data_IF_715905347671
#
_entry.id   IF_715905347671
#
_cell.length_a   1.000
_cell.length_b   1.000
_cell.length_c   1.000
_cell.angle_alpha   90.00
_cell.angle_beta   90.00
_cell.angle_gamma   90.00
#
_symmetry.space_group_name_H-M   'P 1'
#
loop_
_entity.id
_entity.type
_entity.pdbx_description
1 polymer ?
#
# COMPACT_ATOMS: atom_id res chain seq x y z
N UNK A 1 37.60 -31.24 -3.94
CA UNK A 1 37.92 -32.15 -4.18
C UNK A 1 38.58 -33.53 -3.94
N UNK A 2 39.30 -33.23 -2.48
CA UNK A 2 39.68 -34.33 -1.52
C UNK A 2 38.42 -35.39 -0.83
N UNK A 3 38.51 -36.14 -0.50
CA UNK A 3 38.28 -37.17 0.44
C UNK A 3 37.02 -37.90 0.36
N UNK A 4 36.15 -38.18 -1.09
CA UNK A 4 35.78 -39.73 -1.25
C UNK A 4 36.58 -40.75 -1.52
N UNK A 5 37.98 -40.27 -2.38
CA UNK A 5 38.66 -41.60 -2.28
C UNK A 5 39.32 -42.31 -1.31
N UNK A 6 39.49 -41.09 -0.10
CA UNK A 6 39.76 -41.44 1.57
C UNK A 6 38.40 -42.59 2.21
N UNK A 7 37.64 -42.37 2.25
CA UNK A 7 36.12 -42.92 2.47
C UNK A 7 36.27 -44.12 1.61
N UNK A 8 36.37 -44.36 0.33
CA UNK A 8 36.53 -45.50 -0.46
C UNK A 8 37.51 -46.60 0.42
N UNK A 9 38.78 -45.95 0.64
CA UNK A 9 39.82 -46.95 1.17
C UNK A 9 39.43 -46.97 2.52
N UNK A 10 38.74 -46.56 3.46
CA UNK A 10 38.46 -46.95 4.66
C UNK A 10 37.29 -48.36 4.79
N UNK A 11 36.43 -47.91 4.14
CA UNK A 11 35.65 -48.49 3.64
C UNK A 11 36.06 -50.09 2.98
N UNK A 12 37.40 -49.88 2.20
CA UNK A 12 37.74 -51.16 2.14
C UNK A 12 38.63 -52.10 2.83
N UNK A 13 39.10 -50.91 3.63
CA UNK A 13 39.86 -51.72 5.07
C UNK A 13 39.32 -52.49 6.48
N UNK A 14 37.70 -51.41 6.20
CA UNK A 14 36.86 -52.24 7.35
C UNK A 14 36.45 -53.35 7.06
N UNK A 15 36.18 -53.39 5.36
CA UNK A 15 35.33 -54.92 4.52
C UNK A 15 36.14 -56.30 4.66
N UNK A 16 37.76 -55.91 4.61
CA UNK A 16 39.03 -56.79 4.86
C UNK A 16 38.70 -57.11 6.55
N UNK A 17 38.58 -56.45 7.82
CA UNK A 17 38.67 -56.84 8.91
C UNK A 17 37.38 -57.37 9.12
N UNK A 18 36.11 -56.97 8.64
CA UNK A 18 34.83 -57.86 8.72
C UNK A 18 35.13 -59.25 7.98
N UNK A 19 35.83 -59.79 7.06
CA UNK A 19 36.11 -61.00 6.61
C UNK A 19 36.63 -61.74 7.04
N UNK A 20 37.80 -61.44 8.21
CA UNK A 20 39.08 -61.87 9.27
C UNK A 20 37.88 -62.31 10.06
N UNK A 21 37.37 -62.49 11.09
CA UNK A 21 37.34 -62.30 12.65
C UNK A 21 35.91 -62.69 13.05
N UNK A 22 35.81 -64.26 12.16
CA UNK A 22 34.42 -65.14 11.94
C UNK A 22 34.54 -66.27 13.11
N UNK A 23 34.96 -66.50 13.95
CA UNK A 23 35.19 -67.81 14.72
C UNK A 23 34.21 -68.59 15.21
N UNK A 24 34.48 -70.24 14.69
CA UNK A 24 32.72 -70.50 14.80
C UNK A 24 32.68 -70.99 16.28
N UNK A 25 31.93 -70.73 17.13
CA UNK A 25 31.18 -71.01 18.53
C UNK A 25 31.55 -72.02 19.43
N UNK A 26 32.55 -72.70 18.93
CA UNK A 26 32.60 -74.13 19.69
C UNK A 26 33.82 -73.85 20.31
N UNK A 27 33.94 -74.25 21.45
CA UNK A 27 34.88 -73.88 22.95
C UNK A 27 35.72 -72.64 22.81
N UNK A 28 35.55 -71.76 23.28
CA UNK A 28 36.34 -70.17 23.61
C UNK A 28 36.51 -70.00 24.89
N UNK A 29 38.09 -70.57 24.90
CA UNK A 29 38.17 -69.32 26.73
C UNK A 29 37.94 -68.27 26.64
N UNK A 30 37.79 -67.93 28.45
CA UNK A 30 37.17 -66.58 28.35
C UNK A 30 38.18 -65.10 28.05
N UNK A 31 39.36 -65.57 27.96
CA UNK A 31 41.02 -64.83 27.61
C UNK A 31 40.23 -64.55 25.91
N UNK A 32 40.02 -65.60 25.00
CA UNK A 32 39.66 -65.84 23.72
C UNK A 32 38.65 -64.63 23.45
N UNK A 33 36.85 -65.21 23.99
CA UNK A 33 36.15 -64.56 24.20
C UNK A 33 36.01 -62.99 24.07
N UNK A 34 37.29 -62.60 25.20
CA UNK A 34 37.45 -60.97 25.55
C UNK A 34 38.05 -60.27 24.77
N UNK A 35 38.83 -61.28 23.69
CA UNK A 35 39.57 -60.88 22.55
C UNK A 35 38.68 -60.68 21.32
N UNK A 36 37.56 -61.34 21.38
CA UNK A 36 36.89 -61.26 20.18
C UNK A 36 35.69 -59.65 20.29
N UNK A 37 35.49 -59.69 21.48
CA UNK A 37 34.70 -58.79 22.33
C UNK A 37 35.06 -57.18 21.91
N UNK A 38 36.48 -57.13 22.44
CA UNK A 38 37.37 -56.28 21.97
C UNK A 38 37.19 -55.60 20.47
N UNK A 39 37.45 -57.24 19.97
CA UNK A 39 37.65 -56.44 18.54
C UNK A 39 36.35 -56.16 17.57
N UNK A 40 34.96 -57.06 18.25
CA UNK A 40 33.71 -56.63 17.76
C UNK A 40 33.36 -54.68 17.99
N UNK A 41 34.06 -54.30 19.29
CA UNK A 41 34.11 -53.19 19.72
C UNK A 41 34.82 -52.01 18.56
N UNK A 42 35.83 -52.44 18.44
CA UNK A 42 37.00 -51.44 17.46
C UNK A 42 36.25 -51.76 16.60
N UNK A 43 35.63 -52.60 15.72
CA UNK A 43 34.93 -52.88 14.57
C UNK A 43 33.47 -51.47 14.60
N UNK A 44 32.33 -51.67 15.41
CA UNK A 44 31.65 -51.07 15.88
C UNK A 44 31.97 -49.23 15.76
N UNK A 45 32.99 -49.14 16.61
CA UNK A 45 33.74 -47.87 16.01
C UNK A 45 33.85 -47.31 15.29
N UNK A 46 34.74 -48.33 14.29
CA UNK A 46 35.38 -47.87 13.04
C UNK A 46 34.12 -47.80 12.14
N UNK A 47 33.01 -48.34 12.34
CA UNK A 47 32.09 -48.13 11.81
C UNK A 47 31.09 -46.76 11.87
N UNK A 48 31.32 -46.51 12.99
CA UNK A 48 30.20 -45.05 13.24
C UNK A 48 31.34 -44.06 12.83
N UNK A 49 33.09 -44.22 13.12
CA UNK A 49 33.77 -43.37 12.50
C UNK A 49 33.53 -43.37 10.88
N UNK A 50 33.11 -43.95 10.36
CA UNK A 50 33.06 -44.17 8.94
C UNK A 50 31.56 -43.62 8.23
N UNK A 51 30.57 -44.04 9.25
CA UNK A 51 28.97 -43.14 9.35
C UNK A 51 28.96 -41.83 9.76
N UNK A 52 30.47 -40.72 10.41
CA UNK A 52 30.20 -39.76 10.86
C UNK A 52 30.85 -39.10 9.62
N UNK A 53 32.17 -39.67 8.97
CA UNK A 53 32.75 -39.25 7.45
C UNK A 53 31.50 -39.61 6.44
N UNK A 54 30.71 -39.69 6.45
CA UNK A 54 29.59 -40.01 5.50
C UNK A 54 28.59 -38.94 5.79
N UNK A 55 28.53 -38.20 6.84
CA UNK A 55 27.42 -37.65 7.33
C UNK A 55 28.33 -36.25 7.23
N UNK A 56 29.42 -35.70 7.67
CA UNK A 56 30.42 -34.89 7.07
C UNK A 56 30.35 -34.56 5.27
N UNK A 57 30.45 -35.65 4.75
CA UNK A 57 30.69 -35.64 3.49
C UNK A 57 29.46 -35.35 2.75
N UNK A 58 28.49 -35.79 3.55
CA UNK A 58 26.83 -35.28 2.73
C UNK A 58 26.53 -33.87 3.27
N UNK A 59 26.72 -33.57 4.22
CA UNK A 59 26.97 -31.65 4.84
C UNK A 59 27.48 -31.12 3.63
N UNK A 60 29.05 -31.38 3.08
CA UNK A 60 30.03 -30.90 2.60
C UNK A 60 29.19 -30.62 0.74
N UNK A 61 28.75 -31.96 0.56
CA UNK A 61 27.81 -31.66 -0.62
C UNK A 61 26.68 -30.52 -0.60
N UNK A 62 25.82 -31.05 0.26
CA UNK A 62 24.60 -29.87 0.22
C UNK A 62 25.39 -28.25 0.59
N UNK A 63 26.40 -28.15 1.27
CA UNK A 63 27.28 -26.61 1.19
C UNK A 63 27.78 -26.61 -0.24
N UNK A 64 28.07 -27.53 -1.21
CA UNK A 64 28.48 -27.67 -2.42
C UNK A 64 27.47 -27.20 -3.40
N UNK A 65 26.41 -27.48 -3.25
CA UNK A 65 24.94 -27.64 -3.91
C UNK A 65 24.17 -26.22 -3.62
N UNK A 66 24.17 -25.68 -2.28
CA UNK A 66 24.01 -24.34 -2.17
C UNK A 66 24.67 -23.25 -2.85
N UNK A 67 26.21 -23.24 -3.14
CA UNK A 67 26.66 -22.80 -4.15
C UNK A 67 26.15 -22.77 -6.00
N UNK A 68 26.31 -24.10 -6.20
CA UNK A 68 25.66 -24.39 -7.20
C UNK A 68 24.37 -23.15 -7.65
N UNK A 69 23.45 -23.24 -6.78
CA UNK A 69 22.07 -22.83 -6.76
C UNK A 69 22.27 -21.29 -6.75
N UNK A 70 22.87 -20.79 -5.59
CA UNK A 70 23.59 -19.46 -5.94
C UNK A 70 23.87 -19.08 -7.16
N UNK A 71 25.08 -19.56 -7.87
CA UNK A 71 25.15 -19.60 -9.17
C UNK A 71 24.30 -19.27 -10.11
N UNK A 72 23.01 -20.37 -10.36
CA UNK A 72 21.85 -20.90 -11.24
C UNK A 72 21.23 -19.65 -11.05
N UNK A 73 21.52 -18.97 -9.89
CA UNK A 73 20.29 -17.58 -9.41
C UNK A 73 21.04 -16.47 -9.65
N UNK A 74 22.40 -16.18 -9.82
CA UNK A 74 23.20 -15.15 -10.43
C UNK A 74 22.66 -15.34 -12.34
N UNK A 75 22.95 -16.59 -12.95
CA UNK A 75 22.72 -16.69 -14.35
C UNK A 75 21.55 -15.99 -14.76
N UNK A 76 20.44 -16.42 -13.73
CA UNK A 76 18.80 -16.16 -13.98
C UNK A 76 18.69 -14.98 -13.91
N UNK A 77 19.52 -13.79 -12.89
CA UNK A 77 19.46 -12.70 -13.17
C UNK A 77 20.04 -11.94 -14.19
N UNK A 78 21.19 -13.06 -14.56
CA UNK A 78 21.57 -11.82 -16.09
C UNK A 78 21.00 -12.33 -16.94
N UNK A 79 20.03 -13.72 -17.81
CA UNK A 79 19.17 -13.72 -18.31
C UNK A 79 18.53 -13.03 -18.45
N UNK A 80 17.90 -12.77 -17.31
CA UNK A 80 16.20 -11.30 -17.05
C UNK A 80 17.10 -10.12 -17.63
N UNK A 81 18.03 -10.06 -17.48
CA UNK A 81 19.11 -8.92 -17.74
C UNK A 81 19.28 -8.62 -19.35
N UNK A 82 20.23 -9.69 -19.76
CA UNK A 82 19.94 -9.72 -20.85
C UNK A 82 18.44 -9.40 -22.13
N UNK A 83 17.75 -10.21 -21.34
CA UNK A 83 16.06 -10.23 -21.96
C UNK A 83 15.89 -8.59 -22.36
N UNK A 84 15.79 -7.90 -20.63
CA UNK A 84 15.58 -6.55 -20.73
C UNK A 84 16.38 -5.65 -21.56
N UNK A 85 17.86 -6.01 -21.68
CA UNK A 85 18.51 -5.18 -22.58
C UNK A 85 17.97 -5.59 -24.26
N UNK A 86 17.62 -6.59 -24.48
CA UNK A 86 17.47 -7.30 -25.96
C UNK A 86 15.91 -6.38 -26.35
N UNK A 87 14.65 -6.53 -25.43
CA UNK A 87 13.29 -5.78 -25.31
C UNK A 87 13.70 -3.89 -25.70
N UNK A 88 14.11 -3.55 -24.66
CA UNK A 88 15.00 -2.22 -24.69
C UNK A 88 16.06 -1.89 -26.25
N UNK A 89 15.94 -2.62 -26.80
CA UNK A 89 17.02 -2.28 -28.06
C UNK A 89 15.99 -2.07 -29.21
N UNK A 90 15.11 -3.45 -29.29
CA UNK A 90 13.50 -3.52 -29.52
C UNK A 90 13.24 -1.84 -30.07
N UNK A 91 12.76 -1.85 -28.64
CA UNK A 91 12.12 -0.64 -27.98
C UNK A 91 12.70 0.83 -28.80
N UNK A 92 14.08 0.40 -28.84
CA UNK A 92 15.05 1.89 -29.21
C UNK A 92 15.08 2.01 -30.93
N UNK A 93 15.10 0.70 -31.47
CA UNK A 93 14.58 0.52 -32.81
C UNK A 93 13.74 1.27 -33.44
N UNK A 94 12.96 0.34 -33.07
CA UNK A 94 11.33 0.95 -33.35
C UNK A 94 11.23 2.24 -33.04
N UNK A 95 11.41 3.19 -31.84
CA UNK A 95 11.47 4.67 -31.89
C UNK A 95 12.12 5.31 -32.74
N UNK A 96 13.50 4.42 -33.58
CA UNK A 96 14.72 5.14 -34.02
C UNK A 96 13.78 5.37 -35.74
N UNK A 97 13.09 4.62 -35.81
CA UNK A 97 12.31 4.11 -37.08
C UNK A 97 10.86 4.94 -36.95
N UNK A 98 10.37 5.29 -36.02
CA UNK A 98 8.96 5.83 -35.76
C UNK A 98 9.31 7.29 -36.62
N UNK A 99 9.01 7.65 -37.11
CA UNK A 99 9.23 8.87 -37.65
C UNK A 99 8.24 10.27 -37.09
N UNK A 100 7.36 9.54 -36.36
CA UNK A 100 6.68 10.79 -35.13
C UNK A 100 7.38 11.23 -33.62
N UNK A 101 8.25 10.04 -33.61
CA UNK A 101 9.01 10.18 -32.23
C UNK A 101 10.05 11.36 -32.15
N UNK A 102 9.19 12.72 -30.95
CA UNK A 102 9.50 13.78 -31.25
C UNK A 102 9.89 14.39 -29.75
N UNK A 103 10.85 12.98 -28.76
CA UNK A 103 11.27 12.74 -27.57
C UNK A 103 10.43 13.18 -26.28
N UNK A 104 10.60 13.08 -25.31
CA UNK A 104 9.97 13.50 -24.10
C UNK A 104 9.16 14.56 -24.04
N UNK A 105 9.44 15.84 -24.28
CA UNK A 105 9.64 17.27 -24.80
C UNK A 105 8.52 16.87 -25.51
N UNK A 106 8.10 16.43 -26.88
CA UNK A 106 6.82 16.04 -27.42
C UNK A 106 5.36 15.63 -26.34
N UNK A 107 5.92 14.56 -25.85
CA UNK A 107 5.02 14.13 -24.70
C UNK A 107 4.36 14.50 -23.81
N UNK A 108 5.45 15.77 -22.84
CA UNK A 108 5.09 16.31 -21.89
C UNK A 108 4.14 17.58 -22.14
N UNK A 109 4.45 17.89 -23.33
CA UNK A 109 3.89 19.49 -24.22
C UNK A 109 2.30 18.65 -24.37
N UNK A 110 2.44 17.53 -25.02
CA UNK A 110 0.86 16.82 -25.16
C UNK A 110 0.02 16.55 -24.35
N UNK A 111 0.86 16.51 -23.32
CA UNK A 111 0.50 15.92 -21.89
C UNK A 111 -0.53 17.23 -21.03
N UNK A 112 0.45 18.16 -21.01
CA UNK A 112 0.62 19.92 -20.76
C UNK A 112 -0.80 20.11 -22.09
N UNK A 113 -1.00 19.58 -22.97
CA UNK A 113 -2.32 20.46 -23.62
C UNK A 113 -3.19 19.38 -23.64
N UNK A 114 -3.56 18.11 -23.43
CA UNK A 114 -4.51 17.34 -22.50
C UNK A 114 -4.76 18.10 -21.37
N UNK A 115 -4.32 18.13 -20.45
CA UNK A 115 -4.62 18.67 -18.97
C UNK A 115 -5.43 19.99 -19.24
N UNK A 116 -4.94 20.82 -20.10
CA UNK A 116 -5.55 22.47 -19.99
C UNK A 116 -6.56 22.10 -21.02
N UNK A 117 -6.58 21.22 -21.96
CA UNK A 117 -8.36 21.11 -22.71
C UNK A 117 -8.91 20.31 -21.45
N UNK A 118 -8.69 19.60 -20.47
CA UNK A 118 -9.81 18.92 -19.23
C UNK A 118 -10.07 20.45 -18.41
N UNK A 119 -8.85 20.89 -18.27
CA UNK A 119 -9.19 21.83 -17.28
C UNK A 119 -10.43 22.91 -18.04
N UNK A 120 -10.13 22.97 -19.11
CA UNK A 120 -11.29 24.16 -19.80
C UNK A 120 -13.00 23.26 -20.08
N UNK A 121 -12.92 22.19 -20.48
CA UNK A 121 -13.93 21.20 -19.97
C UNK A 121 -14.77 21.66 -18.90
N UNK A 122 -13.77 21.63 -17.91
CA UNK A 122 -14.34 21.33 -16.74
C UNK A 122 -14.73 22.28 -16.18
N UNK A 123 -14.03 24.02 -16.43
CA UNK A 123 -14.49 25.51 -16.76
C UNK A 123 -15.96 25.56 -16.80
N UNK A 124 -16.11 24.73 -18.11
CA UNK A 124 -17.34 24.94 -18.89
C UNK A 124 -18.52 24.36 -18.72
N UNK A 125 -18.30 23.12 -18.27
CA UNK A 125 -19.09 22.29 -17.14
C UNK A 125 -19.52 23.26 -15.79
N UNK A 126 -18.58 23.55 -14.92
CA UNK A 126 -18.82 24.84 -14.02
C UNK A 126 -19.87 25.59 -14.23
N UNK A 127 -19.83 26.28 -15.51
CA UNK A 127 -19.90 27.50 -15.67
C UNK A 127 -21.76 27.25 -15.82
N UNK A 128 -21.60 26.38 -16.99
CA UNK A 128 -23.08 25.80 -17.43
C UNK A 128 -23.97 25.10 -16.06
N UNK A 129 -23.44 24.42 -15.21
CA UNK A 129 -23.97 24.26 -13.57
C UNK A 129 -24.36 25.32 -13.05
N UNK A 130 -23.62 26.45 -13.08
CA UNK A 130 -23.92 27.79 -12.17
C UNK A 130 -25.38 28.45 -13.18
N UNK A 131 -25.08 28.61 -14.33
CA UNK A 131 -26.09 28.75 -15.28
C UNK A 131 -27.42 28.27 -14.93
N UNK A 132 -27.39 26.90 -15.19
CA UNK A 132 -28.42 26.21 -14.81
C UNK A 132 -29.12 26.43 -13.42
N UNK A 133 -28.23 26.59 -12.48
CA UNK A 133 -28.72 26.37 -10.89
C UNK A 133 -29.31 28.36 -10.69
N UNK A 134 -28.79 28.88 -11.28
CA UNK A 134 -29.64 30.55 -11.38
C UNK A 134 -30.88 30.79 -12.03
N UNK A 135 -30.83 29.81 -13.17
CA UNK A 135 -31.87 29.59 -13.85
C UNK A 135 -33.24 29.06 -12.75
N UNK A 136 -32.61 28.02 -12.15
CA UNK A 136 -33.22 27.20 -11.15
C UNK A 136 -33.92 27.72 -9.71
N UNK A 137 -33.03 28.43 -9.57
CA UNK A 137 -33.51 29.76 -8.46
C UNK A 137 -34.07 30.79 -8.99
N UNK A 138 -33.88 31.38 -9.99
CA UNK A 138 -34.83 32.51 -10.59
C UNK A 138 -36.64 31.80 -10.62
N UNK A 139 -36.62 30.51 -11.40
CA UNK A 139 -37.57 29.55 -11.65
C UNK A 139 -38.67 29.29 -10.49
N UNK A 140 -37.76 29.01 -9.32
CA UNK A 140 -38.18 29.13 -7.74
C UNK A 140 -38.48 30.29 -6.98
N UNK A 141 -38.21 31.18 -7.12
CA UNK A 141 -38.42 32.47 -6.60
C UNK A 141 -39.64 33.12 -7.09
N UNK A 142 -39.97 33.24 -9.07
CA UNK A 142 -41.42 33.20 -9.31
C UNK A 142 -42.47 32.68 -8.90
N UNK A 143 -42.37 30.93 -8.54
CA UNK A 143 -43.28 30.10 -8.35
C UNK A 143 -43.74 30.02 -6.85
N UNK A 144 -42.38 30.83 -6.31
CA UNK A 144 -42.76 31.30 -4.61
C UNK A 144 -43.61 32.42 -4.60
N UNK A 145 -43.72 33.38 -5.33
CA UNK A 145 -44.37 34.79 -5.20
C UNK A 145 -45.25 35.00 -6.22
N UNK A 146 -45.98 33.64 -6.93
CA UNK A 146 -47.08 33.50 -7.57
C UNK A 146 -47.87 32.48 -6.71
N UNK A 147 -47.35 32.03 -6.09
CA UNK A 147 -47.79 30.93 -5.23
C UNK A 147 -48.35 31.51 -3.77
N UNK A 148 -47.79 32.63 -3.46
CA UNK A 148 -47.80 33.42 -1.96
C UNK A 148 -49.30 35.18 -2.91
N UNK A 149 -49.10 34.87 -4.10
CA UNK A 149 -50.16 35.61 -4.40
C UNK A 149 -51.28 35.48 -4.65
N UNK A 150 -51.33 33.99 -4.75
CA UNK A 150 -52.42 32.75 -5.02
C UNK A 150 -52.76 32.92 -3.30
N UNK A 151 -52.13 32.53 -2.64
CA UNK A 151 -52.85 32.48 -0.95
C UNK A 151 -53.05 34.00 -0.61
N UNK A 152 -52.80 34.76 -0.92
CA UNK A 152 -53.06 36.39 -0.28
C UNK A 152 -54.66 36.76 -0.83
N UNK A 153 -54.66 36.11 -2.29
CA UNK A 153 -55.89 35.72 -2.98
C UNK A 153 -56.93 35.09 -2.88
N UNK A 154 -56.24 34.31 -2.00
CA UNK A 154 -57.00 33.12 -1.22
C UNK A 154 -57.36 33.69 -0.24
N UNK A 155 -56.77 34.24 0.93
CA UNK A 155 -57.49 34.73 2.04
C UNK A 155 -58.14 35.92 2.03
N UNK A 156 -57.54 36.95 1.12
CA UNK A 156 -59.11 37.99 0.88
C UNK A 156 -60.38 37.58 0.43
N UNK A 157 -60.66 36.51 -0.46
CA UNK A 157 -61.39 35.55 -0.95
C UNK A 157 -62.28 35.10 0.77
N UNK A 158 -61.35 34.44 1.50
CA UNK A 158 -61.56 33.75 2.89
C UNK A 158 -62.24 34.50 3.58
N UNK A 159 -61.46 35.82 4.19
CA UNK A 159 -62.21 37.06 5.06
C UNK A 159 -63.25 37.82 4.29
N UNK A 160 -63.50 37.64 3.14
CA UNK A 160 -65.22 38.20 2.52
C UNK A 160 -66.16 37.36 2.63
N UNK A 161 -65.66 35.56 2.73
CA UNK A 161 -66.67 35.03 3.12
C UNK A 161 -67.20 34.35 4.91
N UNK A 162 -66.15 34.62 5.98
CA UNK A 162 -66.72 34.61 6.84
C UNK A 162 -66.10 36.13 7.59
N UNK A 163 -66.56 37.32 7.77
CA UNK A 163 -66.73 38.39 8.03
C UNK A 163 -67.83 39.35 8.54
N UNK A 164 -68.24 39.44 9.35
CA UNK A 164 -69.31 40.08 9.79
C UNK A 164 -68.80 41.58 10.48
N UNK A 165 -69.79 42.80 9.75
CA UNK A 165 -70.33 44.19 10.60
C UNK A 165 -68.93 44.93 11.10
N UNK A 166 -68.79 45.88 10.83
CA UNK A 166 -68.89 47.42 11.20
C UNK A 166 -67.96 48.52 10.90
N UNK A 167 -68.13 49.58 10.35
CA UNK A 167 -67.48 50.79 10.38
C UNK A 167 -68.48 51.52 11.48
N UNK A 168 -67.91 52.96 12.09
CA UNK A 168 -66.79 53.62 12.11
C UNK A 168 -66.51 54.61 13.11
N UNK A 169 -65.35 54.91 13.74
CA UNK A 169 -65.04 56.54 14.52
C UNK A 169 -64.18 56.65 15.26
N UNK A 170 -62.69 57.09 14.86
CA UNK A 170 -62.66 58.36 15.90
C UNK A 170 -62.14 58.99 17.02
N UNK A 171 -60.65 59.35 16.55
CA UNK A 171 -60.40 60.27 17.71
C UNK A 171 -60.29 60.33 19.36
N UNK A 172 -59.66 60.53 20.26
CA UNK A 172 -58.52 61.34 20.04
C UNK A 172 -58.06 61.56 21.52
N UNK A 173 -56.49 61.89 21.88
CA UNK A 173 -55.60 61.90 23.00
C UNK A 173 -55.04 61.22 24.30
N UNK A 174 -54.06 61.33 24.64
CA UNK A 174 -53.36 62.23 25.33
C UNK A 174 -51.90 61.46 25.61
N UNK A 175 -50.87 62.85 25.72
CA UNK A 175 -49.62 63.20 26.43
C UNK A 175 -49.39 62.22 28.02
N UNK A 176 -48.35 62.38 28.35
CA UNK A 176 -47.11 61.63 27.98
C UNK A 176 -45.72 60.92 29.06
N UNK A 177 -44.88 60.95 29.12
CA UNK A 177 -43.95 60.74 30.29
C UNK A 177 -43.61 59.27 31.37
N UNK A 178 -42.33 58.66 31.01
CA UNK A 178 -40.92 59.71 31.60
C UNK A 178 -40.13 58.38 32.21
N UNK A 179 -38.98 57.81 32.02
CA UNK A 179 -37.35 57.84 32.93
C UNK A 179 -36.93 56.16 32.49
N UNK A 180 -35.70 55.96 32.31
CA UNK A 180 -34.44 55.85 32.75
C UNK A 180 -34.58 55.28 34.00
N UNK A 181 -34.16 54.08 34.26
CA UNK A 181 -32.59 53.82 34.63
C UNK A 181 -32.22 52.65 34.72
N UNK A 182 -30.94 51.78 34.10
CA UNK A 182 -29.75 51.36 34.25
C UNK A 182 -29.47 49.91 35.41
N UNK A 183 -28.31 49.37 34.33
CA UNK A 183 -27.24 48.69 35.06
C UNK A 183 -26.62 47.67 34.48
N UNK A 184 -25.69 47.40 33.43
CA UNK A 184 -24.28 46.93 33.82
C UNK A 184 -23.98 46.04 35.15
N UNK A 185 -22.94 44.83 34.31
CA UNK A 185 -21.58 45.07 34.42
C UNK A 185 -21.32 43.74 34.00
N UNK A 186 -19.98 43.32 33.34
CA UNK A 186 -18.55 44.17 33.70
C UNK A 186 -17.39 43.37 32.92
N UNK A 187 -16.65 44.11 32.58
CA UNK A 187 -15.12 44.01 32.10
C UNK A 187 -14.18 42.87 32.15
N UNK A 188 -13.19 42.16 31.16
CA UNK A 188 -12.09 41.35 31.41
C UNK A 188 -11.31 41.89 30.17
N UNK A 189 -9.99 42.79 30.34
CA UNK A 189 -9.01 42.75 29.43
C UNK A 189 -8.12 41.81 29.16
N UNK A 190 -7.12 41.65 28.31
CA UNK A 190 -6.00 41.50 28.03
C UNK A 190 -5.67 41.32 26.54
N UNK A 191 -5.05 42.21 26.18
CA UNK A 191 -3.31 42.64 25.42
C UNK A 191 -2.73 41.79 24.76
N UNK A 192 -2.87 42.50 23.69
CA UNK A 192 -1.02 42.18 22.92
C UNK A 192 -1.15 41.76 21.52
N UNK A 193 -0.78 42.49 20.56
CA UNK A 193 0.46 42.17 19.39
C UNK A 193 -0.33 41.45 18.15
N UNK A 194 0.03 42.06 17.00
CA UNK A 194 1.03 42.74 16.06
C UNK A 194 1.70 41.27 15.89
N UNK A 195 1.64 40.60 14.41
CA UNK A 195 2.30 40.63 13.13
C UNK A 195 2.11 39.17 12.59
N UNK A 196 2.29 39.48 11.06
CA UNK A 196 2.01 38.57 10.41
C UNK A 196 3.23 37.63 9.84
N UNK A 197 3.31 36.21 9.37
CA UNK A 197 3.69 35.92 7.98
C UNK A 197 3.21 34.90 7.01
N UNK A 198 3.87 35.37 6.25
CA UNK A 198 3.45 34.54 4.93
C UNK A 198 3.88 33.22 4.75
N UNK A 199 4.20 31.96 4.05
CA UNK A 199 5.26 30.80 3.45
C UNK A 199 5.27 29.67 3.77
N UNK A 200 5.03 28.94 3.00
CA UNK A 200 5.14 28.16 2.17
C UNK A 200 5.34 26.06 3.27
N UNK A 201 4.90 25.46 2.32
CA UNK A 201 5.22 24.12 2.76
C UNK A 201 3.96 22.57 2.14
N UNK A 202 4.07 22.17 1.80
CA UNK A 202 4.60 20.79 0.79
C UNK A 202 5.08 20.29 2.13
N UNK A 203 4.09 19.11 2.30
CA UNK A 203 4.23 17.91 2.77
C UNK A 203 3.65 17.10 2.08
N UNK A 204 5.00 16.08 0.99
CA UNK A 204 4.60 14.48 0.88
C UNK A 204 5.01 14.22 1.67
N UNK A 205 3.85 12.83 2.02
CA UNK A 205 4.53 11.25 2.58
C UNK A 205 3.56 10.62 2.80
N UNK A 206 3.38 9.33 1.90
CA UNK A 206 3.69 8.03 2.43
C UNK A 206 4.03 7.56 2.72
N UNK A 207 2.99 5.67 2.63
CA UNK A 207 3.04 4.94 3.30
C UNK A 207 2.42 4.43 4.53
N UNK A 208 1.34 2.68 4.27
CA UNK A 208 0.76 2.30 5.01
C UNK A 208 -0.33 0.94 4.61
N UNK A 209 0.25 0.21 3.71
CA UNK A 209 -0.18 -1.34 4.05
C UNK A 209 -1.80 -1.57 4.25
N UNK A 210 -2.45 -2.26 3.34
CA UNK A 210 -3.33 -3.47 3.61
C UNK A 210 -3.80 -4.35 2.39
N UNK A 211 -3.48 -5.48 2.63
CA UNK A 211 -3.51 -6.59 2.76
C UNK A 211 -4.87 -7.38 2.42
N UNK A 212 -4.69 -8.19 1.38
CA UNK A 212 -5.59 -9.14 0.59
C UNK A 212 -6.65 -9.70 1.55
N UNK A 213 -7.92 -10.54 0.73
CA UNK A 213 -8.27 -11.21 0.33
C UNK A 213 -8.09 -11.78 -1.05
#
# INVERSE_FOLDING_TARGET
MADINGLSSSLNSLKVHLAENNPSDQDITPEERQQTLEAELEQVRQTNDVMDGVNEAIEKAENDLDVVLNTVQNTDKLLDMWVKILSQTEHTQKLLFDSNWQGLTRDDELQAEREAALARKREQERILQEKRQQQDAIRRKKEEEMNERRRLKEETMQRRIYGKRGPPSSTTATRPQSRSVSNSSTTNASTSRIRPPTTTGIKRNVNGTRKRP
#
